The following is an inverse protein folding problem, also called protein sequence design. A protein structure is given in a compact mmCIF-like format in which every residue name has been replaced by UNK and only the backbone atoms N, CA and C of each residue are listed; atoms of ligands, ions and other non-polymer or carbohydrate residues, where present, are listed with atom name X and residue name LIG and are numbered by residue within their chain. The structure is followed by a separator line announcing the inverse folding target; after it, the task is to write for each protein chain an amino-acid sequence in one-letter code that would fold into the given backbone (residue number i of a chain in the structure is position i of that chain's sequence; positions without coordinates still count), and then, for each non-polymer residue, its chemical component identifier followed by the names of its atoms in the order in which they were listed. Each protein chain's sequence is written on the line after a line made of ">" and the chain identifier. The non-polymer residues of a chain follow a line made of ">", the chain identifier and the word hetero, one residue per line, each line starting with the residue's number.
data_IF_522653653522
#
_entry.id   IF_522653653522
#
_cell.length_a   1.000
_cell.length_b   1.000
_cell.length_c   1.000
_cell.angle_alpha   90.00
_cell.angle_beta   90.00
_cell.angle_gamma   90.00
#
_symmetry.space_group_name_H-M   'P 1'
#
loop_
_entity.id
_entity.type
_entity.pdbx_description
1 polymer ?
#
# COMPACT_ATOMS: atom_id res chain seq x y z
N UNK A 1 -0.90 -19.49 -5.52
CA UNK A 1 -2.26 -19.34 -5.60
C UNK A 1 -3.07 -18.82 -6.98
N UNK A 2 -3.97 -19.06 -7.83
CA UNK A 2 -4.33 -18.27 -8.38
C UNK A 2 -6.19 -18.60 -7.85
N UNK A 3 -6.97 -17.38 -8.43
CA UNK A 3 -8.49 -17.41 -7.87
C UNK A 3 -9.19 -17.33 -9.35
N UNK A 4 -10.22 -18.30 -9.95
CA UNK A 4 -10.82 -18.12 -11.19
C UNK A 4 -12.19 -17.52 -11.13
N UNK A 5 -12.41 -16.20 -12.12
CA UNK A 5 -13.58 -15.64 -12.07
C UNK A 5 -14.20 -15.69 -13.46
N UNK A 6 -15.14 -15.21 -13.43
CA UNK A 6 -16.11 -15.64 -15.09
C UNK A 6 -16.40 -14.90 -15.85
N UNK A 7 -15.93 -14.67 -16.89
CA UNK A 7 -15.56 -14.01 -17.82
C UNK A 7 -16.58 -12.89 -18.01
N UNK A 8 -17.82 -12.70 -17.40
CA UNK A 8 -18.84 -11.72 -17.44
C UNK A 8 -18.68 -10.45 -16.34
N UNK A 9 -17.55 -10.31 -15.50
CA UNK A 9 -17.14 -10.25 -14.46
C UNK A 9 -16.35 -9.13 -14.91
N UNK A 10 -15.60 -9.12 -15.90
CA UNK A 10 -14.76 -8.30 -16.76
C UNK A 10 -15.25 -7.44 -17.60
N UNK A 11 -16.45 -7.40 -17.88
CA UNK A 11 -17.40 -7.06 -18.83
C UNK A 11 -17.82 -5.46 -17.83
N UNK A 12 -17.15 -4.65 -17.59
CA UNK A 12 -17.33 -3.33 -16.59
C UNK A 12 -18.43 -1.93 -16.70
N UNK A 13 -19.05 -2.71 -16.95
CA UNK A 13 -21.00 -2.43 -17.73
C UNK A 13 -21.38 -0.97 -16.32
N UNK A 14 -20.61 -1.53 -14.84
CA UNK A 14 -21.04 -0.44 -13.98
C UNK A 14 -19.81 0.37 -13.23
N UNK A 15 -18.51 0.43 -13.52
CA UNK A 15 -17.25 0.73 -13.06
C UNK A 15 -17.18 2.09 -12.45
N UNK A 16 -17.80 3.19 -13.85
CA UNK A 16 -17.83 4.62 -13.23
C UNK A 16 -18.46 4.81 -12.52
N UNK A 17 -20.00 4.04 -12.12
CA UNK A 17 -20.61 4.29 -11.68
C UNK A 17 -20.29 4.11 -9.87
N UNK A 18 -19.98 2.42 -9.94
CA UNK A 18 -19.13 2.47 -8.57
C UNK A 18 -17.93 2.79 -7.86
N UNK A 19 -17.17 3.40 -8.80
CA UNK A 19 -16.24 4.41 -8.28
C UNK A 19 -16.84 5.49 -8.16
N UNK A 20 -17.46 6.04 -8.66
CA UNK A 20 -18.12 7.16 -8.09
C UNK A 20 -18.95 7.31 -6.38
N UNK A 21 -18.95 6.13 -5.78
CA UNK A 21 -19.60 5.64 -4.57
C UNK A 21 -18.14 5.66 -3.41
N UNK A 22 -16.96 5.40 -4.63
CA UNK A 22 -15.68 4.39 -3.28
C UNK A 22 -14.39 5.71 -3.46
N UNK A 23 -14.84 6.25 -4.69
CA UNK A 23 -13.52 7.61 -4.61
C UNK A 23 -14.03 8.50 -4.43
N UNK A 24 -13.05 9.51 -2.82
CA UNK A 24 -13.11 10.76 -2.63
C UNK A 24 -12.92 11.75 -3.45
N UNK A 25 -13.42 12.70 -3.86
CA UNK A 25 -13.94 14.23 -4.11
C UNK A 25 -14.42 13.61 -6.22
N UNK A 26 -13.79 14.65 -7.21
CA UNK A 26 -14.32 14.61 -8.79
C UNK A 26 -13.69 13.41 -8.75
N UNK A 27 -14.73 12.89 -10.38
CA UNK A 27 -14.82 11.23 -10.91
C UNK A 27 -13.94 12.51 -12.35
N UNK A 28 -14.20 13.20 -12.73
CA UNK A 28 -13.41 14.08 -13.78
C UNK A 28 -11.93 13.21 -14.24
N UNK A 29 -10.80 13.64 -12.98
CA UNK A 29 -9.88 13.09 -13.29
C UNK A 29 -9.65 11.45 -13.32
N UNK A 30 -10.77 10.70 -12.45
CA UNK A 30 -10.49 9.27 -12.67
C UNK A 30 -10.90 8.91 -14.22
N UNK A 31 -12.21 9.87 -14.64
CA UNK A 31 -12.60 8.94 -15.70
C UNK A 31 -11.50 9.23 -16.88
N UNK A 32 -10.90 10.02 -16.75
CA UNK A 32 -9.47 10.32 -18.18
C UNK A 32 -8.62 9.51 -17.77
N UNK A 33 -8.91 9.02 -16.07
CA UNK A 33 -7.32 8.17 -15.94
C UNK A 33 -7.79 6.51 -16.19
N UNK A 34 -9.12 6.10 -16.58
CA UNK A 34 -9.50 5.16 -17.00
C UNK A 34 -9.37 4.90 -18.44
N UNK A 35 -9.86 5.98 -19.14
CA UNK A 35 -9.90 6.43 -20.68
C UNK A 35 -8.58 5.56 -21.08
N UNK A 36 -7.34 6.40 -20.70
CA UNK A 36 -6.03 6.10 -20.66
C UNK A 36 -5.63 4.58 -20.98
N UNK A 37 -6.51 3.56 -20.54
CA UNK A 37 -6.00 2.06 -20.42
C UNK A 37 -7.16 1.26 -20.85
N UNK A 38 -6.79 0.31 -21.91
CA UNK A 38 -7.43 -0.63 -22.21
C UNK A 38 -8.70 -1.32 -21.72
N UNK A 39 -7.12 -2.34 -20.92
CA UNK A 39 -7.61 -3.26 -20.07
C UNK A 39 -7.94 -3.41 -18.65
N UNK A 40 -6.67 -2.25 -18.25
CA UNK A 40 -6.91 -1.64 -16.62
C UNK A 40 -8.47 -1.10 -15.65
N UNK A 41 -9.75 -0.70 -16.49
CA UNK A 41 -10.60 -0.81 -15.92
C UNK A 41 -11.57 -2.09 -15.23
N UNK A 42 -11.42 -3.14 -16.47
CA UNK A 42 -12.05 -4.54 -17.10
C UNK A 42 -11.05 -5.37 -15.36
N UNK A 43 -9.96 -5.35 -15.48
CA UNK A 43 -9.22 -5.98 -14.19
C UNK A 43 -9.69 -5.27 -12.64
N UNK A 44 -9.92 -4.14 -13.01
CA UNK A 44 -10.09 -2.84 -11.43
C UNK A 44 -11.71 -3.72 -11.40
N UNK A 45 -12.62 -3.42 -11.95
CA UNK A 45 -13.68 -3.66 -12.45
C UNK A 45 -14.31 -5.06 -11.19
N UNK A 46 -13.61 -6.68 -11.75
CA UNK A 46 -13.52 -7.78 -11.36
C UNK A 46 -13.11 -7.85 -9.86
N UNK A 47 -11.91 -6.85 -9.36
CA UNK A 47 -11.48 -7.02 -8.48
C UNK A 47 -12.25 -5.99 -7.20
N UNK A 48 -12.65 -5.37 -7.50
CA UNK A 48 -14.15 -4.80 -6.90
C UNK A 48 -15.04 -5.67 -7.01
N UNK A 49 -15.50 -6.09 -7.22
CA UNK A 49 -16.71 -7.20 -7.26
C UNK A 49 -15.93 -8.21 -6.21
N UNK A 50 -14.92 -9.02 -6.57
CA UNK A 50 -14.30 -10.24 -5.97
C UNK A 50 -14.21 -9.60 -4.18
N UNK A 51 -13.69 -8.69 -4.34
CA UNK A 51 -13.49 -7.90 -2.76
C UNK A 51 -14.87 -7.07 -2.17
N UNK A 52 -15.81 -7.37 -3.02
CA UNK A 52 -17.07 -6.98 -2.44
C UNK A 52 -17.23 -5.50 -1.61
N UNK A 53 -16.39 -4.45 -2.60
CA UNK A 53 -16.49 -3.22 -1.70
C UNK A 53 -17.59 -2.67 -1.69
N UNK A 54 -18.44 -3.00 -2.57
CA UNK A 54 -19.72 -2.10 -2.49
C UNK A 54 -20.72 -2.73 -1.17
N UNK A 55 -20.43 -3.50 -0.95
CA UNK A 55 -21.03 -4.25 0.58
C UNK A 55 -21.05 -3.11 1.18
N UNK A 56 -19.66 -3.02 1.91
CA UNK A 56 -19.35 -2.47 3.44
C UNK A 56 -19.68 -0.63 2.80
N UNK A 57 -20.62 0.03 3.01
CA UNK A 57 -20.90 1.39 3.04
C UNK A 57 -19.54 2.29 3.97
N UNK A 58 -18.74 1.86 4.98
CA UNK A 58 -17.34 2.15 5.22
C UNK A 58 -16.03 2.33 4.27
N UNK A 59 -16.73 1.84 3.40
CA UNK A 59 -15.56 1.90 1.97
C UNK A 59 -15.97 3.07 1.42
N UNK A 60 -17.03 3.92 1.20
CA UNK A 60 -17.23 4.78 0.50
C UNK A 60 -16.69 6.31 0.61
N UNK A 61 -16.80 6.65 -0.54
CA UNK A 61 -15.69 8.11 -0.56
C UNK A 61 -14.21 7.88 0.08
N UNK A 62 -13.87 6.54 0.54
CA UNK A 62 -12.26 6.37 1.02
C UNK A 62 -11.60 5.88 0.28
N UNK A 63 -11.76 5.91 -0.76
CA UNK A 63 -10.67 5.40 -1.81
C UNK A 63 -10.02 6.80 -2.74
N UNK A 64 -8.81 6.29 -3.46
CA UNK A 64 -8.34 7.36 -4.48
C UNK A 64 -7.62 6.46 -5.38
N UNK A 65 -7.90 6.33 -7.00
CA UNK A 65 -6.98 6.00 -8.02
C UNK A 65 -6.13 6.88 -8.32
N UNK A 66 -4.91 6.20 -8.93
CA UNK A 66 -4.09 6.13 -8.86
C UNK A 66 -3.01 5.29 -10.38
N UNK A 67 -2.64 5.85 -11.08
CA UNK A 67 -1.59 4.89 -12.18
C UNK A 67 -0.52 4.62 -11.43
N UNK A 68 -0.55 3.55 -11.06
CA UNK A 68 0.96 2.78 -10.74
C UNK A 68 1.91 2.78 -12.10
N UNK A 69 3.00 3.43 -11.85
CA UNK A 69 4.46 3.09 -12.94
C UNK A 69 5.17 2.18 -12.50
N UNK A 70 5.40 1.66 -13.28
CA UNK A 70 6.84 0.33 -12.93
C UNK A 70 7.69 0.73 -13.46
N UNK A 71 7.80 1.76 -13.59
CA UNK A 71 8.91 2.42 -14.35
C UNK A 71 9.97 2.92 -13.48
N UNK A 72 9.43 3.44 -12.15
CA UNK A 72 10.13 4.47 -11.00
C UNK A 72 10.84 3.59 -10.24
N UNK A 73 10.54 2.44 -10.46
CA UNK A 73 10.94 1.50 -9.73
C UNK A 73 11.56 0.34 -10.34
N UNK A 74 12.80 -0.34 -9.76
CA UNK A 74 13.59 -0.89 -9.38
C UNK A 74 12.88 -2.65 -10.14
N UNK A 75 13.15 -3.18 -11.48
CA UNK A 75 12.89 -4.49 -11.79
C UNK A 75 13.76 -5.65 -11.22
N UNK A 76 12.75 -6.38 -10.42
CA UNK A 76 13.43 -7.39 -9.65
C UNK A 76 12.62 -8.59 -10.24
N UNK A 77 12.93 -9.54 -10.39
CA UNK A 77 12.57 -10.94 -11.01
C UNK A 77 12.46 -11.66 -9.57
N UNK A 78 11.62 -13.33 -9.88
CA UNK A 78 11.37 -13.39 -8.55
C UNK A 78 12.43 -14.94 -8.11
N UNK A 79 13.67 -14.76 -8.85
CA UNK A 79 14.65 -15.41 -8.91
C UNK A 79 15.78 -14.58 -7.82
N UNK A 80 15.98 -13.24 -8.08
CA UNK A 80 17.07 -12.57 -8.06
C UNK A 80 16.27 -12.20 -6.27
N UNK A 81 15.11 -12.07 -6.26
CA UNK A 81 14.44 -11.21 -5.11
C UNK A 81 14.76 -12.68 -4.40
N UNK A 82 14.67 -13.94 -4.51
CA UNK A 82 14.96 -15.02 -3.47
C UNK A 82 16.51 -14.91 -3.37
N UNK A 83 17.54 -14.93 -4.36
CA UNK A 83 18.64 -15.30 -4.40
C UNK A 83 19.61 -13.84 -3.38
N UNK A 84 18.67 -12.82 -3.71
CA UNK A 84 19.22 -11.64 -2.55
C UNK A 84 18.15 -11.87 -0.61
N UNK A 85 17.48 -12.52 -0.56
CA UNK A 85 17.37 -12.81 0.36
C UNK A 85 16.55 -11.73 1.09
N UNK A 86 15.85 -11.02 0.31
CA UNK A 86 15.25 -9.68 0.64
C UNK A 86 14.18 -10.20 1.21
N UNK A 87 13.29 -10.56 1.58
CA UNK A 87 12.14 -11.12 2.62
C UNK A 87 11.76 -12.11 2.86
N UNK A 88 11.45 -12.08 4.31
CA UNK A 88 11.13 -13.33 5.15
C UNK A 88 10.43 -14.30 4.03
N UNK A 89 11.64 -15.64 4.05
CA UNK A 89 10.70 -17.04 3.80
C UNK A 89 10.08 -18.12 5.23
N UNK A 90 9.01 -18.45 5.20
CA UNK A 90 8.43 -19.52 6.08
C UNK A 90 9.46 -20.55 5.88
N UNK A 91 10.49 -20.93 5.43
CA UNK A 91 11.60 -21.66 5.22
C UNK A 91 12.22 -21.27 6.51
N UNK A 92 12.59 -20.08 6.46
CA UNK A 92 13.82 -19.50 7.61
C UNK A 92 13.69 -20.05 9.19
N UNK A 93 14.75 -20.77 9.63
CA UNK A 93 14.89 -20.63 11.10
C UNK A 93 15.13 -19.06 11.74
N UNK A 94 15.63 -18.22 10.78
CA UNK A 94 16.21 -17.18 11.63
C UNK A 94 15.28 -15.79 10.75
N UNK A 95 14.50 -15.32 11.28
CA UNK A 95 14.20 -14.00 10.76
C UNK A 95 14.99 -12.71 10.68
N UNK A 96 16.38 -12.53 11.34
CA UNK A 96 17.68 -11.77 10.72
C UNK A 96 18.20 -12.39 9.44
N UNK A 97 17.78 -13.42 9.09
CA UNK A 97 18.59 -13.98 7.94
C UNK A 97 18.08 -13.55 6.28
N UNK A 98 16.92 -12.57 6.45
CA UNK A 98 16.29 -11.93 5.38
C UNK A 98 17.13 -10.09 5.47
N UNK A 99 17.19 -9.66 4.22
CA UNK A 99 17.41 -8.27 4.48
C UNK A 99 16.21 -7.79 5.28
N UNK A 100 14.55 -7.88 5.00
CA UNK A 100 13.97 -7.49 5.40
C UNK A 100 13.84 -7.44 7.35
N UNK A 101 14.18 -8.76 7.89
CA UNK A 101 14.10 -8.98 9.25
C UNK A 101 15.67 -8.28 9.61
N UNK A 102 16.56 -7.84 9.04
CA UNK A 102 17.92 -7.23 9.70
C UNK A 102 17.76 -5.57 9.68
N UNK A 103 16.95 -5.43 8.98
CA UNK A 103 16.47 -3.76 8.75
C UNK A 103 15.19 -3.34 9.23
N UNK A 104 14.58 -3.94 9.30
CA UNK A 104 13.13 -4.05 10.62
C UNK A 104 13.37 -3.78 11.88
N UNK A 105 13.71 -2.40 12.22
CA UNK A 105 13.91 -2.39 13.66
C UNK A 105 12.85 -0.93 13.67
N UNK A 106 11.64 -0.77 13.29
CA UNK A 106 10.91 -0.13 13.32
C UNK A 106 9.85 -0.58 14.88
N UNK A 107 9.15 0.81 15.15
CA UNK A 107 9.10 1.36 16.27
C UNK A 107 7.49 1.53 16.44
N UNK A 108 6.68 1.97 15.36
CA UNK A 108 5.10 1.75 15.64
C UNK A 108 4.86 0.18 15.56
N UNK A 109 3.02 0.54 15.69
CA UNK A 109 2.90 -0.76 15.62
C UNK A 109 2.68 -0.65 14.15
N UNK A 110 3.21 -1.60 13.84
CA UNK A 110 2.60 -1.91 12.20
C UNK A 110 2.71 -1.36 11.26
N UNK A 111 2.57 0.37 11.19
CA UNK A 111 2.85 1.09 9.91
C UNK A 111 4.14 0.95 9.59
N UNK A 112 5.48 1.51 10.55
CA UNK A 112 6.38 1.01 10.06
C UNK A 112 7.28 0.09 9.48
N UNK A 113 7.07 -0.87 9.92
CA UNK A 113 6.60 -2.24 9.17
C UNK A 113 6.01 -2.91 7.88
N UNK A 114 5.20 -2.00 7.40
CA UNK A 114 4.37 -2.04 6.28
C UNK A 114 5.27 -1.18 5.29
N UNK A 115 5.76 0.14 5.63
CA UNK A 115 6.04 0.75 5.07
C UNK A 115 7.53 0.24 4.30
N UNK A 116 8.15 -0.20 5.36
CA UNK A 116 9.52 -0.66 4.82
C UNK A 116 9.65 -1.49 4.28
N UNK A 117 8.26 -2.94 4.33
CA UNK A 117 8.43 -3.87 3.47
C UNK A 117 7.83 -3.45 1.80
N UNK A 118 7.15 -2.57 1.98
CA UNK A 118 6.69 -1.51 0.68
C UNK A 118 8.25 -1.02 -0.26
N UNK A 119 9.07 -0.58 0.64
CA UNK A 119 10.36 0.05 -0.06
C UNK A 119 11.25 -1.06 -0.53
N UNK A 120 11.30 -1.99 0.64
CA UNK A 120 12.65 -3.10 -0.43
C UNK A 120 11.72 -3.55 -1.87
N UNK A 121 10.39 -3.75 -1.90
CA UNK A 121 10.05 -4.36 -2.99
C UNK A 121 9.82 -3.53 -4.12
N UNK A 122 10.31 -2.09 -3.80
CA UNK A 122 10.16 -0.98 -4.70
C UNK A 122 11.08 0.00 -4.56
N UNK A 123 12.38 -0.67 -5.12
CA UNK A 123 13.92 -0.05 -5.05
C UNK A 123 13.45 1.53 -5.87
N UNK A 124 13.85 2.73 -5.78
CA UNK A 124 13.45 4.09 -6.24
C UNK A 124 14.86 4.15 -7.14
N UNK A 125 14.25 4.52 -8.26
CA UNK A 125 15.32 4.98 -9.59
C UNK A 125 15.87 6.33 -9.44
N UNK A 126 14.76 7.19 -9.38
CA UNK A 126 15.09 8.44 -9.31
C UNK A 126 16.71 8.67 -8.35
N UNK A 127 17.29 9.65 -8.55
CA UNK A 127 18.34 9.75 -7.69
C UNK A 127 17.84 11.05 -6.89
N UNK A 128 17.38 12.04 -7.31
CA UNK A 128 16.79 12.89 -6.34
C UNK A 128 15.98 12.13 -5.01
N UNK A 129 15.02 11.83 -5.26
CA UNK A 129 14.35 10.87 -4.30
C UNK A 129 15.66 10.07 -3.24
N UNK A 130 16.46 9.42 -3.97
CA UNK A 130 17.22 8.48 -3.46
C UNK A 130 18.07 9.32 -2.04
N UNK A 131 18.40 10.43 -2.63
CA UNK A 131 19.31 11.18 -1.92
C UNK A 131 18.68 11.77 -1.05
N UNK A 132 17.48 12.51 -1.43
CA UNK A 132 16.34 12.75 -0.06
C UNK A 132 16.60 11.82 0.89
N UNK A 133 16.16 10.48 0.85
CA UNK A 133 15.89 9.63 1.62
C UNK A 133 16.98 9.45 2.32
N UNK A 134 18.64 9.36 1.76
CA UNK A 134 19.82 9.42 2.18
C UNK A 134 20.28 10.75 3.32
N UNK A 135 19.49 12.01 2.84
CA UNK A 135 19.75 12.97 3.31
C UNK A 135 19.16 12.76 5.12
N UNK A 136 17.68 12.52 4.65
CA UNK A 136 16.85 12.25 6.09
C UNK A 136 17.33 11.00 6.86
N UNK A 137 18.09 10.05 6.43
CA UNK A 137 18.77 9.01 7.57
C UNK A 137 20.06 9.57 7.79
N UNK A 138 20.72 10.45 7.10
CA UNK A 138 22.26 10.73 7.70
C UNK A 138 21.93 12.16 9.09
N UNK A 139 20.82 12.96 8.77
CA UNK A 139 20.38 13.87 9.93
C UNK A 139 20.24 13.06 11.46
N UNK A 140 19.54 11.26 11.01
CA UNK A 140 19.27 10.71 12.36
C UNK A 140 20.63 10.28 12.48
N UNK A 141 21.41 9.66 11.80
CA UNK A 141 23.24 9.44 12.50
C UNK A 141 23.59 9.99 13.22
N UNK A 142 23.88 11.21 12.79
CA UNK A 142 24.35 12.45 13.21
C UNK A 142 23.78 13.11 14.40
N UNK A 143 22.61 13.14 14.62
CA UNK A 143 21.76 13.58 15.97
C UNK A 143 21.29 12.15 16.77
N UNK A 144 22.32 11.57 17.55
CA UNK A 144 21.69 10.29 18.04
C UNK A 144 20.47 10.58 19.45
N UNK A 145 20.77 11.42 19.70
CA UNK A 145 19.93 11.79 20.85
C UNK A 145 18.64 12.30 20.45
N UNK A 146 18.59 12.88 19.12
CA UNK A 146 17.19 13.08 18.55
C UNK A 146 16.50 11.63 18.34
N UNK A 147 17.08 11.02 17.72
CA UNK A 147 17.39 9.64 16.94
C UNK A 147 16.09 8.66 17.68
N UNK A 148 16.90 8.92 19.48
CA UNK A 148 16.41 8.14 20.29
C UNK A 148 15.19 8.71 21.14
N UNK A 149 14.77 10.21 21.64
CA UNK A 149 13.92 10.06 21.60
C UNK A 149 12.44 9.95 20.80
N UNK A 150 12.93 10.81 19.41
CA UNK A 150 11.81 10.49 18.50
C UNK A 150 11.46 8.79 18.49
N UNK A 151 12.01 7.77 18.61
CA UNK A 151 11.90 5.74 18.73
C UNK A 151 10.91 6.14 19.86
N UNK A 152 11.28 6.56 21.03
CA UNK A 152 10.74 6.43 22.39
C UNK A 152 8.91 7.27 21.93
N UNK A 153 8.93 8.15 21.18
CA UNK A 153 7.54 9.06 21.24
C UNK A 153 7.24 7.91 19.82
N UNK A 154 7.79 7.65 18.84
CA UNK A 154 6.79 6.98 18.05
C UNK A 154 6.59 5.05 18.11
N UNK A 155 7.39 4.79 19.81
CA UNK A 155 6.07 3.73 20.39
C UNK A 155 5.07 3.65 20.61
N UNK A 156 4.86 5.12 21.06
CA UNK A 156 3.39 5.02 21.87
C UNK A 156 2.69 5.42 20.81
N UNK A 157 2.58 5.69 19.54
CA UNK A 157 1.86 6.07 18.40
C UNK A 157 0.99 4.54 17.92
N UNK A 158 -0.34 4.33 18.26
CA UNK A 158 -1.05 3.02 17.47
C UNK A 158 -1.00 3.52 15.91
N UNK A 159 -1.23 2.08 15.34
CA UNK A 159 -1.58 1.39 13.77
C UNK A 159 -2.37 2.69 13.38
N UNK A 160 -2.04 4.31 12.95
CA UNK A 160 -3.43 5.71 12.79
C UNK A 160 -4.17 4.90 11.66
N UNK A 161 -3.82 4.26 10.66
CA UNK A 161 -4.34 3.72 9.53
C UNK A 161 -5.25 2.80 10.14
N UNK A 162 -4.79 1.87 10.93
CA UNK A 162 -6.21 0.43 11.42
C UNK A 162 -7.03 1.27 12.32
N UNK A 163 -6.70 2.67 13.01
CA UNK A 163 -7.99 3.08 13.86
C UNK A 163 -8.56 4.02 13.08
N UNK A 164 -8.04 4.68 12.05
CA UNK A 164 -8.82 5.80 11.13
C UNK A 164 -9.68 4.42 10.46
N UNK A 165 -9.65 3.39 10.15
CA UNK A 165 -10.88 1.98 9.21
C UNK A 165 -11.59 1.57 10.41
N UNK A 166 -11.39 1.89 11.44
CA UNK A 166 -12.43 1.17 12.58
C UNK A 166 -12.85 2.62 12.79
N UNK A 167 -12.58 3.66 12.89
CA UNK A 167 -13.75 4.75 13.26
C UNK A 167 -14.57 4.64 12.09
N UNK A 168 -13.98 4.88 11.12
CA UNK A 168 -15.17 4.80 9.89
C UNK A 168 -16.22 3.52 9.71
N UNK A 169 -15.77 2.88 10.09
CA UNK A 169 -16.71 1.74 10.70
C UNK A 169 -17.40 1.85 11.65
N UNK A 170 -17.29 2.40 12.35
CA UNK A 170 -18.20 2.67 13.48
C UNK A 170 -19.40 3.82 13.21
N UNK A 171 -18.75 4.73 12.30
CA UNK A 171 -19.44 5.98 12.02
C UNK A 171 -20.69 4.81 11.07
N UNK A 172 -20.33 4.35 9.92
CA UNK A 172 -21.17 4.22 8.89
C UNK A 172 -22.04 3.03 10.09
N UNK A 173 -21.52 2.11 10.84
CA UNK A 173 -22.57 1.48 11.80
C UNK A 173 -23.63 2.47 12.31
N UNK A 174 -22.87 3.66 12.99
CA UNK A 174 -23.90 4.22 13.81
C UNK A 174 -25.46 5.13 12.70
N UNK A 175 -24.60 5.42 11.39
CA UNK A 175 -25.84 6.31 10.61
C UNK A 175 -26.30 5.08 9.91
N UNK A 176 -26.48 3.66 10.02
CA UNK A 176 -27.17 2.71 9.69
C UNK A 176 -29.08 2.65 10.81
N UNK A 177 -28.42 3.01 11.93
CA UNK A 177 -29.32 2.78 12.69
C UNK A 177 -30.06 3.94 12.94
#
# INVERSE_FOLDING_TARGET
>A
MVTERKKAEFKGRDLVQDLGRLVKGSMDPVRDLLAAFELAPAALGCIMSYADLLADESNYGNYKIQRYDLARYMRLDSAAMRALNVMESKADANKNFSLFGLLNRTCTAGMGKRLLHMWLKQPLLDVNEINCRLDLVQAFVEDGALRQDLRQQLKRISDMERLTRSLERKRASRACC
#
